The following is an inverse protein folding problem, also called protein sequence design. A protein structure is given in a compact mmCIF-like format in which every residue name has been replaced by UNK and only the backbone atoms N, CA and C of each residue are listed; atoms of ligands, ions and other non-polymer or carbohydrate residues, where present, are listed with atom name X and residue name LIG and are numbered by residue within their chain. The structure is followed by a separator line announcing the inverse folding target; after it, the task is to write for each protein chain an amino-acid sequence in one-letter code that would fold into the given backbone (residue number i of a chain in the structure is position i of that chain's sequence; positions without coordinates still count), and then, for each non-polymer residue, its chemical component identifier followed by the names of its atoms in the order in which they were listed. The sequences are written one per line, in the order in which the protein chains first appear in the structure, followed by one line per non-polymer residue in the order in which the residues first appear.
data_IF_761257479594
#
_entry.id   IF_761257479594
#
_cell.length_a   1.000
_cell.length_b   1.000
_cell.length_c   1.000
_cell.angle_alpha   90.00
_cell.angle_beta   90.00
_cell.angle_gamma   90.00
#
_symmetry.space_group_name_H-M   'P 1'
#
loop_
_entity.id
_entity.type
_entity.pdbx_description
1 polymer ?
#
# COMPACT_ATOMS: atom_id res chain seq x y z
N UNK A 1 0.33 13.38 11.79
CA UNK A 1 1.05 12.35 11.34
C UNK A 1 0.70 12.93 9.59
N UNK A 2 1.60 13.35 8.77
CA UNK A 2 1.24 13.44 7.79
C UNK A 2 2.26 12.95 6.39
N UNK A 3 1.41 13.28 5.22
CA UNK A 3 2.32 12.00 3.97
C UNK A 3 2.54 13.30 3.10
N UNK A 4 3.43 12.37 1.95
CA UNK A 4 4.10 13.26 1.01
C UNK A 4 4.20 12.22 0.04
N UNK A 5 2.73 12.87 -1.39
CA UNK A 5 2.78 11.99 -2.09
C UNK A 5 3.69 12.35 -3.43
N UNK A 6 4.35 11.91 -4.92
CA UNK A 6 5.34 12.19 -5.31
C UNK A 6 4.96 11.47 -6.30
N UNK A 7 5.38 11.26 -7.93
CA UNK A 7 5.26 10.89 -8.78
C UNK A 7 6.65 10.46 -9.41
N UNK A 8 7.11 9.12 -9.71
CA UNK A 8 8.22 8.77 -10.22
C UNK A 8 8.31 7.34 -10.55
N UNK A 9 9.53 7.01 -11.43
CA UNK A 9 9.52 5.86 -12.17
C UNK A 9 10.05 4.93 -11.25
N UNK A 10 9.75 3.57 -11.20
CA UNK A 10 10.35 2.19 -10.65
C UNK A 10 11.71 1.65 -11.44
N UNK A 11 12.99 2.35 -11.30
CA UNK A 11 13.97 2.11 -11.98
C UNK A 11 15.04 0.50 -11.72
N UNK A 12 14.66 -0.46 -12.21
CA UNK A 12 15.59 -1.22 -11.61
C UNK A 12 15.19 -1.97 -10.50
N UNK A 13 14.21 -2.04 -9.54
CA UNK A 13 13.53 -2.55 -8.55
C UNK A 13 13.93 -1.32 -7.81
N UNK A 14 14.09 0.12 -8.18
CA UNK A 14 14.52 1.16 -7.00
C UNK A 14 13.53 2.22 -7.42
N UNK A 15 13.23 2.69 -6.21
CA UNK A 15 12.62 4.37 -6.53
C UNK A 15 13.38 4.91 -5.52
N UNK A 16 13.96 6.03 -6.28
CA UNK A 16 14.73 7.21 -5.83
C UNK A 16 13.75 7.86 -5.30
N UNK A 17 13.97 8.20 -4.29
CA UNK A 17 13.46 9.57 -3.51
C UNK A 17 13.80 11.08 -4.06
N UNK A 18 13.48 11.59 -4.46
CA UNK A 18 13.27 13.34 -4.96
C UNK A 18 14.73 13.95 -4.33
N UNK A 19 15.02 15.02 -4.85
CA UNK A 19 16.40 15.38 -4.11
C UNK A 19 15.75 16.48 -2.97
N UNK A 20 14.57 17.15 -3.54
CA UNK A 20 13.99 18.46 -2.93
C UNK A 20 13.17 17.47 -1.07
N UNK A 21 13.51 16.12 -1.19
CA UNK A 21 13.01 15.13 0.30
C UNK A 21 13.76 14.88 0.71
N UNK A 22 15.48 15.41 0.80
CA UNK A 22 16.17 14.52 1.21
C UNK A 22 16.45 14.32 2.91
N UNK A 23 15.88 15.49 3.35
CA UNK A 23 15.28 15.43 4.58
C UNK A 23 14.64 14.48 5.63
N UNK A 24 13.92 14.14 4.62
CA UNK A 24 13.37 11.85 4.74
C UNK A 24 14.30 11.12 5.23
N UNK A 25 15.56 11.33 5.05
CA UNK A 25 16.68 10.08 5.03
C UNK A 25 16.59 10.00 6.66
N UNK A 26 17.02 8.73 6.55
CA UNK A 26 16.88 7.75 7.69
C UNK A 26 15.61 7.40 8.62
N UNK A 27 14.73 8.12 7.54
CA UNK A 27 13.26 8.10 8.47
C UNK A 27 12.29 6.89 8.56
N UNK A 28 11.56 6.19 9.50
CA UNK A 28 10.64 5.26 8.94
C UNK A 28 9.57 6.14 8.37
N UNK A 29 9.45 5.58 7.13
CA UNK A 29 8.09 5.75 5.71
C UNK A 29 7.46 4.32 5.36
N UNK A 30 5.93 4.55 5.43
CA UNK A 30 4.78 3.41 4.67
C UNK A 30 5.03 4.04 3.03
N UNK A 31 5.33 2.99 2.25
CA UNK A 31 5.00 3.45 1.17
C UNK A 31 3.85 3.20 0.64
N UNK A 32 3.71 3.88 -0.79
CA UNK A 32 2.11 3.30 -1.35
C UNK A 32 2.38 3.09 -2.61
N UNK A 33 1.69 2.20 -3.22
CA UNK A 33 2.72 2.52 -4.73
C UNK A 33 1.26 2.53 -5.42
N UNK A 34 0.98 3.33 -6.39
CA UNK A 34 0.02 3.54 -7.44
C UNK A 34 0.09 2.91 -8.84
N UNK A 35 -0.16 1.96 -9.39
CA UNK A 35 0.09 1.50 -10.74
C UNK A 35 -0.73 1.97 -11.91
N UNK A 36 -0.41 2.68 -12.93
CA UNK A 36 -1.88 2.90 -13.57
C UNK A 36 -2.10 1.21 -14.47
N UNK A 37 -4.15 1.29 -14.59
CA UNK A 37 -4.30 0.38 -14.52
C UNK A 37 -4.26 -0.65 -16.68
N UNK A 38 -3.01 -0.75 -16.26
CA UNK A 38 -2.12 -1.54 -17.38
C UNK A 38 -1.41 -2.81 -17.13
N UNK A 39 -2.47 -4.08 -17.70
CA UNK A 39 -2.69 -5.39 -17.56
C UNK A 39 -1.37 -5.38 -17.65
N UNK A 40 -0.90 -6.88 -16.72
CA UNK A 40 -0.06 -7.86 -16.83
C UNK A 40 0.81 -7.94 -16.02
N UNK A 41 0.05 -8.04 -14.28
CA UNK A 41 0.58 -8.40 -13.33
C UNK A 41 -0.54 -8.77 -12.28
N UNK A 42 -1.31 -10.19 -12.46
CA UNK A 42 -2.07 -11.16 -11.64
C UNK A 42 -1.31 -10.99 -9.97
N UNK A 43 -0.20 -10.98 -9.97
CA UNK A 43 0.87 -11.16 -8.88
C UNK A 43 0.73 -9.83 -8.06
N UNK A 44 0.66 -9.25 -8.96
CA UNK A 44 1.14 -7.40 -8.16
C UNK A 44 -0.36 -7.24 -7.19
N UNK A 45 -1.42 -7.03 -7.90
CA UNK A 45 -2.72 -7.26 -7.54
C UNK A 45 -3.12 -7.85 -6.20
N UNK A 46 -3.08 -9.58 -6.49
CA UNK A 46 -2.80 -10.32 -5.17
C UNK A 46 -2.03 -9.72 -3.94
N UNK A 47 -0.65 -9.13 -4.06
CA UNK A 47 -0.11 -8.18 -2.98
C UNK A 47 -1.07 -7.35 -2.85
N UNK A 48 -1.94 -6.32 -3.56
CA UNK A 48 -2.59 -5.50 -2.98
C UNK A 48 -4.10 -5.73 -2.31
N UNK A 49 -4.40 -6.75 -2.46
CA UNK A 49 -5.94 -7.35 -1.97
C UNK A 49 -5.95 -8.38 -0.65
N UNK A 50 -4.78 -8.47 -0.51
CA UNK A 50 -4.30 -9.08 0.48
C UNK A 50 -3.69 -8.48 1.49
N UNK A 51 -3.96 -6.83 1.25
CA UNK A 51 -3.03 -6.00 2.85
C UNK A 51 -4.03 -5.84 3.54
N UNK A 52 -3.67 -6.80 4.57
CA UNK A 52 -4.82 -6.99 6.21
C UNK A 52 -5.43 -5.61 6.85
N UNK A 53 -4.91 -4.13 6.19
CA UNK A 53 -5.70 -3.33 6.29
C UNK A 53 -6.62 -3.23 5.54
N UNK A 54 -7.75 -3.96 4.43
CA UNK A 54 -8.55 -4.13 3.92
C UNK A 54 -10.02 -4.34 4.05
N UNK A 55 -9.62 -5.08 5.15
CA UNK A 55 -10.61 -5.60 6.27
C UNK A 55 -11.19 -4.71 6.83
N UNK A 56 -12.16 -4.21 6.27
CA UNK A 56 -13.17 -3.22 7.19
C UNK A 56 -14.52 -3.89 7.92
N UNK A 57 -14.05 -4.40 8.90
CA UNK A 57 -14.87 -4.53 10.31
C UNK A 57 -15.42 -5.94 9.54
N UNK A 58 -15.05 -7.21 9.88
CA UNK A 58 -15.71 -8.51 10.29
C UNK A 58 -17.00 -8.46 11.64
N UNK A 59 -17.94 -7.90 11.16
CA UNK A 59 -18.96 -7.53 12.11
C UNK A 59 -20.39 -8.19 11.69
N UNK A 60 -20.18 -9.47 11.23
CA UNK A 60 -21.37 -10.17 10.91
C UNK A 60 -21.64 -10.79 12.22
N UNK A 61 -23.19 -10.32 12.28
CA UNK A 61 -24.38 -10.70 13.49
C UNK A 61 -24.62 -11.77 13.45
N UNK A 62 -24.23 -12.51 11.94
CA UNK A 62 -24.65 -14.23 11.76
C UNK A 62 -23.51 -14.91 12.38
N UNK A 63 -22.58 -14.72 12.24
CA UNK A 63 -21.28 -15.24 12.80
C UNK A 63 -21.54 -15.31 14.76
N UNK A 64 -21.71 -14.02 14.74
CA UNK A 64 -21.64 -13.63 16.50
C UNK A 64 -22.74 -14.73 16.83
N UNK A 65 -23.42 -14.93 16.62
CA UNK A 65 -24.99 -16.14 17.05
C UNK A 65 -24.18 -16.94 17.08
N UNK A 66 -23.24 -17.61 16.34
CA UNK A 66 -22.63 -18.82 16.37
C UNK A 66 -21.66 -19.48 18.18
N UNK A 67 -21.60 -18.46 18.33
CA UNK A 67 -20.57 -18.08 19.65
C UNK A 67 -21.54 -18.19 21.08
N UNK A 68 -22.77 -17.94 20.72
CA UNK A 68 -23.57 -18.44 22.35
C UNK A 68 -23.77 -19.59 22.57
#
# INVERSE_FOLDING_TARGET
MYAIEFETDIQNGVVNIPDEYKALANRHARVVILLEDDSESSDLRAFSEHSAGLVDEWSSAAEDAIWK
#
